data_IF_340030789273
#
_entry.id   IF_340030789273
#
_cell.length_a   1.000
_cell.length_b   1.000
_cell.length_c   1.000
_cell.angle_alpha   90.00
_cell.angle_beta   90.00
_cell.angle_gamma   90.00
#
_symmetry.space_group_name_H-M   'P 1'
#
loop_
_entity.id
_entity.type
_entity.pdbx_description
1 polymer ?
#
# COMPACT_ATOMS: atom_id res chain seq x y z
N UNK A 1 34.81 -33.52 68.69
CA UNK A 1 33.31 -33.85 69.01
C UNK A 1 32.58 -31.98 69.18
N UNK A 2 32.30 -31.67 68.10
CA UNK A 2 31.01 -31.79 67.39
C UNK A 2 30.02 -31.40 68.18
N UNK A 3 29.04 -30.18 67.46
CA UNK A 3 28.61 -30.04 66.60
C UNK A 3 28.06 -28.45 66.18
N UNK A 4 28.42 -28.23 64.43
CA UNK A 4 28.03 -27.22 63.86
C UNK A 4 25.89 -27.89 63.83
N UNK A 5 25.05 -26.73 64.27
CA UNK A 5 23.84 -26.56 63.60
C UNK A 5 22.83 -25.42 63.85
N UNK A 6 22.67 -24.44 63.89
CA UNK A 6 21.68 -24.31 62.99
C UNK A 6 21.18 -22.70 62.86
N UNK A 7 20.89 -22.23 61.52
CA UNK A 7 19.59 -22.31 60.46
C UNK A 7 20.35 -21.50 59.30
N UNK A 8 20.57 -21.50 58.55
CA UNK A 8 20.77 -20.57 57.50
C UNK A 8 19.46 -20.91 56.54
N UNK A 9 18.30 -20.22 56.81
CA UNK A 9 17.13 -20.13 56.22
C UNK A 9 17.31 -18.63 55.36
N UNK A 10 16.84 -18.82 54.07
CA UNK A 10 17.07 -17.17 53.70
C UNK A 10 15.34 -16.89 53.80
N UNK A 11 15.27 -15.24 54.45
CA UNK A 11 14.38 -14.34 54.47
C UNK A 11 13.68 -14.55 53.12
N UNK A 12 12.82 -15.28 53.52
CA UNK A 12 11.50 -15.16 52.07
C UNK A 12 10.58 -13.47 52.51
N UNK A 13 11.61 -12.38 51.79
CA UNK A 13 10.19 -11.51 51.38
C UNK A 13 9.36 -11.97 51.15
N UNK A 14 8.12 -11.85 51.67
CA UNK A 14 6.86 -11.77 51.36
C UNK A 14 6.76 -10.49 50.90
N UNK A 15 6.83 -10.50 49.27
CA UNK A 15 6.70 -9.54 48.30
C UNK A 15 5.53 -9.41 48.00
N UNK A 16 4.59 -8.29 48.46
CA UNK A 16 3.37 -8.30 48.52
C UNK A 16 2.89 -8.76 47.14
N UNK A 17 2.16 -9.67 46.69
CA UNK A 17 1.45 -9.81 45.38
C UNK A 17 1.52 -8.62 44.35
N UNK A 18 2.47 -8.81 43.81
CA UNK A 18 2.59 -8.26 41.85
C UNK A 18 0.58 -8.40 41.86
N UNK A 19 0.43 -7.40 41.80
CA UNK A 19 -1.10 -7.15 41.16
C UNK A 19 -1.11 -7.08 39.77
N UNK A 20 -1.43 -8.34 39.14
CA UNK A 20 -2.11 -8.71 37.58
C UNK A 20 -1.12 -7.99 36.46
N UNK A 21 -0.64 -9.39 35.26
CA UNK A 21 -0.07 -9.09 34.39
C UNK A 21 -0.82 -7.96 33.50
N UNK A 22 -0.09 -7.03 32.42
CA UNK A 22 0.03 -7.22 31.20
C UNK A 22 -1.90 -6.65 30.82
N UNK A 23 -1.64 -5.75 30.46
CA UNK A 23 -3.00 -4.94 29.66
C UNK A 23 -2.50 -4.36 28.21
N UNK A 24 -1.20 -4.74 28.10
CA UNK A 24 -0.13 -3.91 27.33
C UNK A 24 0.29 -4.59 26.22
N UNK A 25 0.09 -6.10 26.20
CA UNK A 25 0.66 -6.90 24.82
C UNK A 25 -0.73 -7.11 24.19
N UNK A 26 -2.09 -7.29 24.66
CA UNK A 26 -3.23 -7.37 24.15
C UNK A 26 -3.08 -5.79 23.15
N UNK A 27 -2.70 -4.77 23.50
CA UNK A 27 -3.57 -3.28 22.12
C UNK A 27 -1.97 -3.46 21.64
N UNK A 28 -0.46 -3.63 21.43
CA UNK A 28 0.28 -4.24 20.71
C UNK A 28 -0.18 -5.14 20.00
N UNK A 29 -0.22 -6.60 19.79
CA UNK A 29 -0.62 -7.60 19.45
C UNK A 29 -1.76 -7.30 18.76
N UNK A 30 -3.18 -6.27 18.86
CA UNK A 30 -3.84 -5.87 17.85
C UNK A 30 -3.03 -4.75 17.04
N UNK A 31 -2.30 -4.40 16.94
CA UNK A 31 -1.78 -2.99 16.47
C UNK A 31 -0.84 -3.72 15.68
N UNK A 32 -0.15 -5.17 16.23
CA UNK A 32 0.73 -5.77 15.20
C UNK A 32 -0.14 -6.08 13.98
N UNK A 33 -1.30 -7.00 14.47
CA UNK A 33 -2.19 -7.38 13.86
C UNK A 33 -3.19 -6.45 12.02
N UNK A 34 -3.58 -5.82 12.83
CA UNK A 34 -3.64 -4.58 11.70
C UNK A 34 -2.41 -4.16 11.14
N UNK A 35 -1.44 -4.01 11.61
CA UNK A 35 -0.36 -3.36 10.80
C UNK A 35 -0.19 -4.47 9.46
N UNK A 36 -0.09 -5.67 9.80
CA UNK A 36 0.13 -7.16 9.06
C UNK A 36 -0.93 -6.89 8.30
N UNK A 37 -2.37 -6.96 8.31
CA UNK A 37 -3.21 -6.18 7.08
C UNK A 37 -3.24 -5.53 6.27
N UNK A 38 -2.00 -4.33 6.67
CA UNK A 38 -2.65 -3.20 5.87
C UNK A 38 -1.30 -3.16 5.22
N UNK A 39 -0.34 -3.60 5.53
CA UNK A 39 0.69 -4.39 4.99
C UNK A 39 0.41 -5.08 3.21
N UNK A 40 -0.45 -6.07 3.87
CA UNK A 40 -0.68 -7.17 3.43
C UNK A 40 -1.32 -6.89 1.57
N UNK A 41 -2.31 -5.30 2.10
CA UNK A 41 -3.20 -4.78 1.40
C UNK A 41 -2.23 -4.04 0.25
N UNK A 42 -1.13 -3.42 0.91
CA UNK A 42 -0.45 -2.57 0.24
C UNK A 42 0.45 -3.34 -0.99
N UNK A 43 0.64 -4.75 -0.46
CA UNK A 43 1.62 -5.91 -1.47
C UNK A 43 0.62 -6.19 -2.38
N UNK A 44 -0.70 -6.24 -2.42
CA UNK A 44 -1.50 -6.79 -3.21
C UNK A 44 -1.75 -5.35 -4.08
N UNK A 45 -1.77 -4.09 -3.72
CA UNK A 45 -2.56 -2.96 -4.64
C UNK A 45 -1.08 -3.01 -5.25
N UNK A 46 0.06 -3.03 -4.82
CA UNK A 46 1.78 -2.95 -5.52
C UNK A 46 1.65 -3.70 -6.83
N UNK A 47 1.23 -5.22 -6.50
CA UNK A 47 1.31 -6.51 -7.71
C UNK A 47 0.25 -6.07 -8.81
N UNK A 48 -1.25 -5.50 -8.41
CA UNK A 48 -1.98 -4.84 -9.63
C UNK A 48 -1.39 -3.66 -10.08
N UNK A 49 -0.70 -2.80 -9.35
CA UNK A 49 -0.37 -2.02 -10.61
C UNK A 49 0.72 -2.34 -11.22
N UNK A 50 1.63 -3.37 -10.27
CA UNK A 50 3.00 -3.53 -11.81
C UNK A 50 1.92 -4.15 -12.82
N UNK A 51 0.89 -5.11 -12.92
CA UNK A 51 0.40 -5.80 -14.04
C UNK A 51 -0.45 -4.91 -14.91
N UNK A 52 -1.08 -4.12 -13.67
CA UNK A 52 -1.42 -2.52 -14.98
C UNK A 52 -0.70 -1.98 -15.91
N UNK A 53 0.25 -1.54 -15.28
CA UNK A 53 1.35 -0.73 -15.85
C UNK A 53 1.89 -1.34 -17.02
N UNK A 54 2.32 -2.88 -16.87
CA UNK A 54 2.91 -3.49 -17.45
C UNK A 54 1.88 -3.78 -19.21
N UNK A 55 0.18 -4.01 -18.89
CA UNK A 55 -0.66 -4.04 -19.65
C UNK A 55 -0.65 -3.21 -20.21
N UNK A 56 -0.95 -1.65 -19.49
CA UNK A 56 -1.11 -0.03 -20.37
C UNK A 56 -0.31 0.21 -21.20
N UNK A 57 0.93 -0.20 -20.72
CA UNK A 57 2.43 0.39 -21.46
C UNK A 57 2.37 -0.64 -23.09
N UNK A 58 2.10 -2.06 -22.61
CA UNK A 58 1.78 -2.82 -23.94
C UNK A 58 0.63 -1.91 -25.28
N UNK A 59 -0.23 -1.49 -24.36
CA UNK A 59 -1.72 -1.21 -24.94
C UNK A 59 -1.19 0.39 -25.82
N UNK A 60 -0.45 1.26 -25.54
CA UNK A 60 0.27 2.68 -25.63
C UNK A 60 1.00 1.95 -26.97
N UNK A 61 2.12 1.04 -27.17
CA UNK A 61 2.75 0.82 -28.07
C UNK A 61 1.79 -0.03 -29.03
N UNK A 62 0.67 -0.69 -28.71
CA UNK A 62 0.01 -0.85 -30.12
C UNK A 62 -0.60 -0.24 -30.35
N UNK A 63 -1.28 1.10 -29.80
CA UNK A 63 -1.96 2.51 -30.21
C UNK A 63 -1.08 3.15 -31.22
N UNK A 64 0.25 3.28 -30.84
CA UNK A 64 0.98 4.16 -31.55
C UNK A 64 1.38 4.02 -32.44
N UNK A 65 1.77 2.22 -32.63
CA UNK A 65 1.81 1.75 -34.06
C UNK A 65 0.95 1.76 -35.00
N UNK A 66 -0.12 1.29 -34.41
CA UNK A 66 -1.40 1.23 -35.45
C UNK A 66 -1.27 2.76 -35.89
N UNK A 67 -1.47 4.11 -35.17
CA UNK A 67 -1.64 5.67 -35.67
C UNK A 67 -0.07 6.20 -36.85
N UNK A 68 0.77 5.07 -36.80
CA UNK A 68 1.98 5.46 -37.07
C UNK A 68 1.42 4.60 -38.70
N UNK A 69 0.66 3.61 -38.71
CA UNK A 69 0.79 2.74 -39.80
C UNK A 69 -0.72 3.22 -41.02
N UNK A 70 -1.20 3.92 -40.65
CA UNK A 70 -2.28 4.41 -41.46
C UNK A 70 -1.53 5.74 -41.84
N UNK A 71 -1.18 5.41 -43.39
CA UNK A 71 -1.41 6.51 -44.33
C UNK A 71 -1.85 7.92 -44.37
N UNK A 72 -1.28 8.67 -44.30
CA UNK A 72 -2.00 10.10 -44.73
C UNK A 72 -3.29 10.57 -45.83
N UNK A 73 -3.46 9.40 -46.32
CA UNK A 73 -4.39 8.81 -47.45
C UNK A 73 -5.70 9.90 -46.90
N UNK A 74 -6.25 11.08 -47.66
CA UNK A 74 -7.28 11.63 -46.94
C UNK A 74 -8.89 10.79 -47.46
N UNK A 75 -9.54 10.43 -46.45
CA UNK A 75 -10.94 11.02 -46.54
C UNK A 75 -10.76 11.62 -45.30
N UNK A 76 -11.01 13.43 -45.50
CA UNK A 76 -12.32 13.98 -44.06
C UNK A 76 -13.35 13.84 -44.41
N UNK A 77 -13.66 12.83 -44.91
CA UNK A 77 -15.55 12.61 -45.12
C UNK A 77 -15.89 11.33 -43.86
N UNK A 78 -14.84 10.71 -43.62
CA UNK A 78 -15.22 9.70 -42.26
C UNK A 78 -14.33 10.47 -40.75
N UNK A 79 -14.93 10.76 -39.97
CA UNK A 79 -14.43 10.79 -38.76
C UNK A 79 -14.33 9.92 -37.83
N UNK A 80 -14.08 8.54 -38.12
CA UNK A 80 -14.12 7.38 -37.93
C UNK A 80 -12.64 6.86 -37.55
N UNK A 81 -12.34 7.16 -36.53
CA UNK A 81 -11.62 6.58 -35.98
C UNK A 81 -11.41 4.67 -36.44
N UNK A 82 -10.38 4.41 -36.68
CA UNK A 82 -9.91 3.22 -37.31
C UNK A 82 -10.81 2.00 -35.86
N UNK A 83 -11.85 1.06 -36.51
CA UNK A 83 -12.64 0.40 -35.47
C UNK A 83 -11.98 -0.30 -34.40
N UNK A 84 -10.30 -0.50 -35.08
CA UNK A 84 -9.17 -1.31 -34.74
C UNK A 84 -8.58 -0.65 -33.86
N UNK A 85 -8.13 0.75 -33.43
CA UNK A 85 -8.42 1.60 -32.32
C UNK A 85 -9.27 1.62 -31.02
N UNK A 86 -10.32 1.28 -31.06
CA UNK A 86 -11.95 1.72 -30.28
C UNK A 86 -11.11 0.35 -29.30
N UNK A 87 -10.81 -0.74 -29.39
CA UNK A 87 -11.23 -1.83 -28.25
C UNK A 87 -9.70 -1.32 -27.46
N UNK A 88 -7.97 -1.30 -28.16
CA UNK A 88 -7.03 -1.09 -28.05
C UNK A 88 -7.38 0.44 -26.59
N UNK A 89 -8.27 1.43 -27.03
CA UNK A 89 -8.50 2.09 -26.11
C UNK A 89 -9.52 2.03 -24.94
N UNK A 90 -10.34 1.08 -25.21
CA UNK A 90 -11.28 0.83 -24.14
C UNK A 90 -10.53 -0.02 -23.10
N UNK A 91 -9.90 -0.60 -23.84
CA UNK A 91 -8.67 -1.29 -22.35
C UNK A 91 -7.89 -0.58 -21.97
N UNK A 92 -7.29 0.59 -22.20
CA UNK A 92 -6.86 1.53 -21.76
C UNK A 92 -7.69 2.09 -20.52
N UNK A 93 -8.83 2.37 -20.87
CA UNK A 93 -9.72 3.40 -20.18
C UNK A 93 -10.01 2.18 -18.50
N UNK A 94 -9.90 1.29 -18.78
CA UNK A 94 -9.82 0.24 -18.02
C UNK A 94 -8.56 0.09 -17.28
N UNK A 95 -8.19 0.00 -17.62
CA UNK A 95 -6.27 0.45 -16.98
C UNK A 95 -5.88 2.08 -15.86
N UNK A 96 -6.67 2.70 -16.58
CA UNK A 96 -6.59 4.09 -16.00
C UNK A 96 -7.83 4.07 -14.69
N UNK A 97 -8.62 3.55 -15.02
CA UNK A 97 -9.43 3.22 -13.58
C UNK A 97 -9.15 2.49 -12.42
N UNK A 98 -8.22 1.28 -13.03
CA UNK A 98 -7.30 0.38 -11.99
C UNK A 98 -6.78 1.14 -11.18
N UNK A 99 -5.83 1.97 -12.12
CA UNK A 99 -5.05 3.29 -11.45
C UNK A 99 -5.25 3.52 -10.17
N UNK A 100 -6.95 4.72 -10.64
CA UNK A 100 -7.71 4.97 -9.88
C UNK A 100 -8.02 4.83 -8.45
N UNK A 101 -8.12 3.11 -8.66
CA UNK A 101 -8.43 2.74 -7.48
C UNK A 101 -7.82 2.04 -6.53
N UNK A 102 -6.40 2.01 -7.04
CA UNK A 102 -5.01 1.73 -6.81
C UNK A 102 -5.07 2.74 -5.17
N UNK A 103 -5.03 4.29 -6.27
CA UNK A 103 -4.96 5.52 -5.38
C UNK A 103 -5.49 5.52 -4.15
N UNK A 104 -7.27 5.22 -4.70
CA UNK A 104 -8.22 5.22 -3.66
C UNK A 104 -8.01 4.38 -2.61
N UNK A 105 -7.74 3.02 -2.76
CA UNK A 105 -7.34 2.34 -1.65
C UNK A 105 -6.01 2.58 -0.89
N UNK A 106 -4.72 2.92 -1.45
CA UNK A 106 -3.67 3.14 -0.80
C UNK A 106 -4.21 4.51 0.34
N UNK A 107 -4.91 5.66 -0.34
CA UNK A 107 -5.36 6.64 0.91
C UNK A 107 -5.96 6.14 2.24
N UNK A 108 -7.23 5.12 1.68
CA UNK A 108 -7.48 4.56 2.99
C UNK A 108 -6.41 4.17 3.52
N UNK A 109 -5.77 3.00 3.07
CA UNK A 109 -4.50 2.50 3.82
C UNK A 109 -3.75 3.17 4.93
N UNK A 110 -3.52 4.65 4.24
CA UNK A 110 -2.76 5.68 4.78
C UNK A 110 -3.78 6.39 6.08
N UNK A 111 -4.78 6.39 5.55
CA UNK A 111 -6.04 6.84 6.74
C UNK A 111 -5.69 5.95 7.58
N UNK A 112 -5.72 4.45 7.45
CA UNK A 112 -5.83 3.77 8.90
C UNK A 112 -4.33 3.33 9.60
N UNK A 113 -3.19 3.30 9.06
CA UNK A 113 -1.97 3.46 9.24
C UNK A 113 -2.18 4.93 10.59
N UNK A 114 -2.11 5.78 10.00
CA UNK A 114 -2.54 7.42 10.92
C UNK A 114 -3.11 7.03 12.18
N UNK A 115 -4.58 5.79 11.91
CA UNK A 115 -5.06 6.02 13.13
C UNK A 115 -4.86 5.33 14.01
N UNK A 116 -3.83 4.04 13.47
CA UNK A 116 -2.88 3.03 14.01
C UNK A 116 -1.75 4.14 14.81
N UNK A 117 -1.56 4.62 14.45
CA UNK A 117 -0.42 5.67 14.99
C UNK A 117 -0.98 6.48 16.13
N UNK A 118 -2.05 7.26 16.22
CA UNK A 118 -1.94 7.90 17.50
C UNK A 118 -2.92 6.81 18.52
N UNK A 119 -3.87 5.70 17.85
CA UNK A 119 -4.24 4.81 18.90
C UNK A 119 -2.86 4.51 19.86
N UNK A 120 -1.72 4.23 19.00
CA UNK A 120 -0.33 3.62 19.97
C UNK A 120 0.51 4.51 20.98
N UNK A 121 -0.36 6.02 21.53
CA UNK A 121 -0.03 7.14 22.44
C UNK A 121 1.28 7.14 23.02
N UNK A 122 2.39 5.69 22.93
CA UNK A 122 3.41 5.80 23.38
C UNK A 122 4.43 5.42 22.81
N UNK A 123 3.68 4.08 21.99
CA UNK A 123 4.99 3.31 21.06
C UNK A 123 5.15 3.37 20.00
N UNK A 124 4.96 5.08 19.48
CA UNK A 124 5.47 5.68 17.73
C UNK A 124 6.68 4.88 17.62
N UNK A 125 7.78 4.40 19.21
CA UNK A 125 9.05 3.90 18.38
C UNK A 125 8.89 2.29 18.60
N UNK A 126 8.15 1.81 18.94
CA UNK A 126 7.98 0.40 18.79
C UNK A 126 8.73 -0.41 17.16
N UNK A 127 9.31 -1.09 17.44
CA UNK A 127 10.25 -1.70 16.25
C UNK A 127 8.75 -2.73 15.65
N UNK A 128 8.30 -2.37 14.46
CA UNK A 128 7.52 -3.88 13.78
C UNK A 128 8.44 -4.25 12.74
N UNK A 129 8.49 -5.93 12.60
CA UNK A 129 8.96 -6.45 11.44
C UNK A 129 10.67 -6.07 12.00
N UNK A 130 11.26 -6.10 13.19
CA UNK A 130 12.78 -5.66 13.40
C UNK A 130 13.60 -4.41 13.06
N UNK A 131 12.86 -3.76 12.03
CA UNK A 131 13.57 -2.67 11.66
C UNK A 131 12.88 -1.70 11.28
N UNK A 132 11.37 -1.58 11.41
CA UNK A 132 10.54 -0.31 10.77
C UNK A 132 9.72 0.01 11.63
N UNK A 133 9.03 1.31 12.03
CA UNK A 133 8.56 1.84 13.29
C UNK A 133 7.01 2.41 12.29
N UNK A 134 5.92 2.35 13.23
CA UNK A 134 4.85 2.81 12.79
C UNK A 134 5.17 4.04 11.84
N UNK A 135 5.84 4.91 12.34
CA UNK A 135 6.00 6.66 11.57
C UNK A 135 6.35 5.76 9.94
N UNK A 136 7.57 5.11 10.06
CA UNK A 136 8.22 5.09 8.59
C UNK A 136 6.99 4.75 7.88
N UNK A 137 6.24 3.48 8.32
CA UNK A 137 5.04 2.77 7.11
C UNK A 137 4.11 3.66 6.85
N UNK A 138 3.67 5.03 7.73
CA UNK A 138 2.99 6.05 7.00
C UNK A 138 3.95 6.53 6.43
N UNK A 139 5.10 7.78 6.51
CA UNK A 139 5.76 8.26 5.56
C UNK A 139 5.94 7.66 4.16
N UNK A 140 6.36 5.77 4.06
CA UNK A 140 6.19 5.27 2.83
C UNK A 140 5.19 5.13 2.37
N UNK A 141 4.05 4.56 2.82
CA UNK A 141 2.69 4.93 2.60
C UNK A 141 2.50 5.96 1.69
N UNK A 142 2.82 7.34 1.98
CA UNK A 142 2.44 8.63 1.99
C UNK A 142 3.27 9.25 0.37
N UNK A 143 4.78 9.02 0.32
CA UNK A 143 5.43 8.65 -0.48
C UNK A 143 5.26 8.05 -1.81
N UNK A 144 4.61 6.80 -1.12
CA UNK A 144 3.96 5.49 -2.33
C UNK A 144 2.60 6.12 -2.87
N UNK A 145 1.63 7.10 -2.28
CA UNK A 145 0.28 7.32 -2.92
C UNK A 145 0.59 8.52 -3.55
N UNK A 146 1.49 9.18 -3.23
CA UNK A 146 1.96 10.30 -4.38
C UNK A 146 2.39 9.95 -5.62
N UNK A 147 3.42 8.96 -5.91
CA UNK A 147 3.79 8.29 -6.82
C UNK A 147 2.69 7.34 -7.84
N UNK A 148 1.51 6.99 -7.06
CA UNK A 148 0.51 6.69 -7.87
C UNK A 148 -0.64 7.71 -8.22
N UNK A 149 -0.97 8.40 -7.29
CA UNK A 149 -1.42 9.98 -8.06
C UNK A 149 -0.72 10.28 -9.12
N UNK A 150 0.62 10.60 -8.92
CA UNK A 150 1.09 11.08 -10.67
C UNK A 150 1.27 10.44 -11.51
N UNK A 151 1.30 8.91 -11.51
CA UNK A 151 1.15 8.15 -12.77
C UNK A 151 -0.16 7.91 -13.30
N UNK A 152 -1.41 7.96 -12.56
CA UNK A 152 -2.61 8.43 -12.36
C UNK A 152 -2.85 9.18 -13.28
N UNK A 153 -2.56 10.90 -12.85
CA UNK A 153 -2.35 11.98 -13.88
C UNK A 153 -1.93 11.77 -15.20
N UNK A 154 -0.85 11.10 -15.10
CA UNK A 154 -0.47 10.79 -16.60
C UNK A 154 -1.32 9.96 -17.69
N UNK A 155 -1.40 9.06 -16.94
CA UNK A 155 -2.50 8.24 -17.39
C UNK A 155 -3.83 8.48 -18.01
N UNK A 156 -4.23 9.58 -17.52
CA UNK A 156 -5.60 10.27 -17.49
C UNK A 156 -5.51 11.36 -18.81
N UNK A 157 -4.23 11.99 -18.64
CA UNK A 157 -4.01 13.02 -19.59
C UNK A 157 -3.87 12.69 -21.04
N UNK A 158 -3.16 10.93 -20.88
CA UNK A 158 -2.93 10.46 -22.19
C UNK A 158 -4.17 10.19 -23.18
N UNK A 159 -4.93 9.61 -22.39
CA UNK A 159 -6.66 9.23 -22.21
C UNK A 159 -7.31 10.59 -22.80
N UNK A 160 -7.05 11.43 -22.24
CA UNK A 160 -8.22 12.76 -22.59
C UNK A 160 -7.75 12.75 -23.88
N UNK A 161 -5.96 13.09 -24.53
CA UNK A 161 -5.39 12.79 -26.02
C UNK A 161 -5.58 12.39 -26.86
N UNK A 162 -6.07 10.88 -26.43
CA UNK A 162 -6.86 10.19 -27.34
C UNK A 162 -7.88 9.74 -28.14
N UNK A 163 -9.13 11.08 -27.25
CA UNK A 163 -10.36 11.51 -27.22
C UNK A 163 -10.27 12.55 -27.85
N UNK A 164 -9.28 13.37 -28.01
CA UNK A 164 -9.82 14.53 -28.83
C UNK A 164 -9.06 14.36 -30.55
#
# INVERSE_FOLDING_TARGET
MDILNTSLTPMRFDSHRLQSPIKYDANLATCKARLEALIKDLQSNYAKWQLAQQRGTALCYAIEAKKTRCPEKGDEESGNYPDDLRAPCDKLSIIATIFVDICKNTRDILRKLRGLSQLSGAESNVIFYRTWKLTQFVSFTELLLQRYEQESLVKQDVMRKLNS
#
